data_IF_244733378862
#
_entry.id   IF_244733378862
#
_cell.length_a   1.000
_cell.length_b   1.000
_cell.length_c   1.000
_cell.angle_alpha   90.00
_cell.angle_beta   90.00
_cell.angle_gamma   90.00
#
_symmetry.space_group_name_H-M   'P 1'
#
loop_
_entity.id
_entity.type
_entity.pdbx_description
1 polymer ?
#
# COMPACT_ATOMS: atom_id res chain seq x y z
N UNK A 1 -5.06 -8.48 27.75
CA UNK A 1 -4.64 -7.02 28.26
C UNK A 1 -3.80 -6.53 26.81
N UNK A 2 -4.40 -5.40 26.07
CA UNK A 2 -4.15 -5.44 24.90
C UNK A 2 -3.93 -3.91 24.94
N UNK A 3 -2.13 -3.38 24.93
CA UNK A 3 -2.31 -1.87 25.12
C UNK A 3 -1.92 -1.72 23.56
N UNK A 4 -2.93 -0.72 23.44
CA UNK A 4 -2.73 0.46 22.25
C UNK A 4 -3.77 1.24 22.01
N UNK A 5 -3.85 2.32 23.49
CA UNK A 5 -4.57 3.00 22.82
C UNK A 5 -3.61 4.59 22.49
N UNK A 6 -3.14 4.62 21.40
CA UNK A 6 -2.17 5.52 20.74
C UNK A 6 -3.21 5.91 19.91
N UNK A 7 -3.85 7.51 19.95
CA UNK A 7 -4.40 7.79 18.91
C UNK A 7 -3.91 7.90 17.95
N UNK A 8 -3.81 7.59 16.71
CA UNK A 8 -3.12 8.44 15.76
C UNK A 8 -4.02 9.22 14.90
N UNK A 9 -3.08 10.54 15.16
CA UNK A 9 -3.89 11.43 14.06
C UNK A 9 -3.41 11.98 12.79
N UNK A 10 -3.84 11.47 11.72
CA UNK A 10 -3.50 11.86 10.25
C UNK A 10 -4.28 12.80 9.50
N UNK A 11 -3.20 13.68 8.77
CA UNK A 11 -4.14 14.84 8.47
C UNK A 11 -4.17 14.18 6.57
N UNK A 12 -5.73 14.43 6.19
CA UNK A 12 -6.34 13.99 5.36
C UNK A 12 -5.81 15.07 3.73
N UNK A 13 -5.61 14.37 2.95
CA UNK A 13 -5.86 15.24 1.40
C UNK A 13 -7.02 15.17 1.37
N UNK A 14 -7.03 16.48 0.32
CA UNK A 14 -8.12 16.65 -0.84
C UNK A 14 -8.71 15.25 -1.06
N UNK A 15 -8.31 14.21 -1.63
CA UNK A 15 -9.01 12.97 -2.57
C UNK A 15 -9.57 12.27 -1.19
N UNK A 16 -8.58 12.21 0.07
CA UNK A 16 -9.29 11.46 1.20
C UNK A 16 -10.70 11.70 1.57
N UNK A 17 -10.80 13.51 1.72
CA UNK A 17 -11.77 14.35 1.96
C UNK A 17 -12.92 13.95 1.04
N UNK A 18 -12.69 13.94 -0.39
CA UNK A 18 -13.61 13.75 -1.23
C UNK A 18 -14.61 12.61 -1.05
N UNK A 19 -14.00 11.75 -0.60
CA UNK A 19 -14.60 10.17 -0.47
C UNK A 19 -15.12 10.54 0.98
N UNK A 20 -15.11 10.79 1.73
CA UNK A 20 -15.76 11.30 2.86
C UNK A 20 -16.98 11.81 2.74
N UNK A 21 -16.99 13.13 1.95
CA UNK A 21 -17.44 13.97 1.63
C UNK A 21 -19.10 13.36 0.67
N UNK A 22 -18.70 12.41 0.11
CA UNK A 22 -19.80 11.37 -0.60
C UNK A 22 -20.41 10.82 0.06
N UNK A 23 -19.70 10.33 1.35
CA UNK A 23 -20.77 9.30 2.46
C UNK A 23 -21.25 10.11 3.40
N UNK A 24 -21.17 11.27 3.72
CA UNK A 24 -21.18 12.50 4.87
C UNK A 24 -22.49 12.01 5.36
N UNK A 25 -23.42 12.01 4.54
CA UNK A 25 -25.10 12.11 5.18
C UNK A 25 -25.46 10.51 4.66
N UNK A 26 -24.93 9.63 4.91
CA UNK A 26 -24.83 8.10 4.82
C UNK A 26 -24.36 7.37 6.06
N UNK A 27 -25.70 7.04 6.86
CA UNK A 27 -25.41 6.20 8.08
C UNK A 27 -24.97 4.86 7.74
N UNK A 28 -24.39 4.46 8.36
CA UNK A 28 -23.47 2.94 8.54
C UNK A 28 -23.63 2.70 10.02
N UNK A 29 -23.77 1.10 10.34
CA UNK A 29 -23.36 0.21 11.17
C UNK A 29 -22.51 0.87 11.94
N UNK A 30 -22.50 0.53 13.39
CA UNK A 30 -21.41 1.23 14.25
C UNK A 30 -20.92 2.35 14.26
N UNK A 31 -21.49 3.26 13.35
CA UNK A 31 -21.14 4.94 13.80
C UNK A 31 -19.81 5.02 12.81
N UNK A 32 -19.36 4.09 11.89
CA UNK A 32 -18.59 3.97 10.91
C UNK A 32 -18.88 5.18 9.75
N UNK A 33 -17.80 5.67 9.22
CA UNK A 33 -17.55 7.18 8.51
C UNK A 33 -17.67 6.52 6.73
N UNK A 34 -17.68 5.50 6.84
CA UNK A 34 -17.10 4.61 5.72
C UNK A 34 -18.16 2.86 5.31
N UNK A 35 -18.35 2.63 4.43
CA UNK A 35 -19.38 1.20 4.51
C UNK A 35 -17.76 0.30 4.68
N UNK A 36 -17.68 -0.58 5.48
CA UNK A 36 -16.61 -1.38 6.15
C UNK A 36 -16.62 -2.93 5.74
N UNK A 37 -15.99 -3.32 4.96
CA UNK A 37 -16.02 -4.96 4.11
C UNK A 37 -15.31 -5.63 5.16
N UNK A 38 -15.08 -6.96 5.00
CA UNK A 38 -14.30 -7.94 5.51
C UNK A 38 -12.67 -7.91 4.28
N UNK A 39 -11.55 -8.03 5.18
CA UNK A 39 -9.90 -7.41 4.39
C UNK A 39 -10.29 -8.61 3.32
N UNK A 40 -10.98 -9.96 3.67
CA UNK A 40 -10.64 -10.29 2.17
C UNK A 40 -11.29 -10.28 1.05
N UNK A 41 -13.08 -9.77 1.34
CA UNK A 41 -13.62 -8.78 0.55
C UNK A 41 -13.09 -8.06 0.04
N UNK A 42 -11.98 -7.08 0.63
CA UNK A 42 -11.49 -6.23 0.00
C UNK A 42 -10.44 -6.26 -0.89
N UNK A 43 -9.44 -7.29 -0.34
CA UNK A 43 -8.67 -7.56 -1.41
C UNK A 43 -9.56 -8.60 -2.52
N UNK A 44 -10.60 -9.20 -2.56
CA UNK A 44 -10.79 -10.15 -3.85
C UNK A 44 -11.75 -8.48 -4.76
N UNK A 45 -12.14 -7.08 -3.97
CA UNK A 45 -12.43 -6.35 -5.13
C UNK A 45 -11.22 -5.52 -5.57
N UNK A 46 -10.03 -5.58 -4.90
CA UNK A 46 -8.85 -4.86 -5.23
C UNK A 46 -8.10 -5.65 -6.62
N UNK A 47 -8.47 -7.03 -6.53
CA UNK A 47 -7.65 -8.27 -7.63
C UNK A 47 -8.70 -7.33 -9.26
N UNK A 48 -10.25 -7.76 -8.56
CA UNK A 48 -11.20 -7.65 -9.48
C UNK A 48 -10.80 -6.17 -10.08
N UNK A 49 -10.12 -5.00 -9.68
CA UNK A 49 -10.27 -3.51 -9.97
C UNK A 49 -8.66 -3.55 -10.72
N UNK A 50 -7.83 -4.41 -9.90
CA UNK A 50 -6.51 -4.79 -11.02
C UNK A 50 -6.39 -5.26 -11.98
N UNK A 51 -7.76 -6.05 -12.33
CA UNK A 51 -7.72 -6.98 -13.46
C UNK A 51 -8.42 -5.35 -14.44
N UNK A 52 -8.93 -5.45 -14.06
CA UNK A 52 -10.29 -4.08 -15.05
C UNK A 52 -8.98 -2.96 -15.49
N UNK A 53 -8.28 -2.57 -14.52
CA UNK A 53 -7.08 -1.97 -14.54
C UNK A 53 -6.23 -2.14 -15.76
N UNK A 54 -6.00 -3.22 -16.16
CA UNK A 54 -5.14 -4.33 -17.01
C UNK A 54 -3.73 -4.06 -16.27
N UNK A 55 -3.43 -4.49 -15.17
CA UNK A 55 -2.25 -4.81 -14.49
C UNK A 55 -2.05 -5.89 -14.15
N UNK A 56 -1.70 -6.76 -15.57
CA UNK A 56 -1.45 -7.82 -16.22
C UNK A 56 0.01 -8.14 -16.12
N UNK A 57 0.95 -7.86 -15.52
CA UNK A 57 2.74 -8.07 -15.97
C UNK A 57 2.52 -9.27 -14.97
N UNK A 58 3.18 -10.42 -15.69
CA UNK A 58 3.26 -11.58 -14.73
C UNK A 58 4.46 -11.93 -14.01
N UNK A 59 4.21 -12.12 -13.03
CA UNK A 59 4.92 -12.18 -11.45
C UNK A 59 5.25 -13.79 -11.14
N UNK A 60 6.62 -14.29 -11.47
CA UNK A 60 6.81 -15.38 -10.66
C UNK A 60 7.25 -15.35 -9.38
N UNK A 61 6.27 -15.97 -8.63
CA UNK A 61 6.73 -16.64 -7.09
C UNK A 61 7.14 -17.76 -7.46
N UNK A 62 8.59 -17.94 -6.49
CA UNK A 62 9.11 -19.49 -5.97
C UNK A 62 9.27 -19.38 -4.26
N UNK A 63 8.47 -20.86 -4.38
CA UNK A 63 8.35 -20.64 -2.82
C UNK A 63 8.11 -22.50 -3.03
N UNK A 64 8.17 -22.70 -1.20
CA UNK A 64 8.64 -24.22 -0.82
C UNK A 64 7.50 -24.72 -0.14
N UNK A 65 6.64 -25.69 -0.75
CA UNK A 65 5.77 -26.73 0.12
C UNK A 65 6.00 -28.00 0.30
N UNK A 66 6.41 -28.01 1.93
CA UNK A 66 7.67 -29.37 2.23
C UNK A 66 8.82 -29.51 1.65
N UNK A 67 8.97 -30.33 0.84
CA UNK A 67 10.19 -30.54 0.17
C UNK A 67 10.40 -30.14 -1.25
N UNK A 68 9.47 -29.90 -1.80
CA UNK A 68 8.85 -29.21 -3.38
C UNK A 68 8.99 -28.12 -3.48
N UNK A 69 10.19 -27.94 -4.70
CA UNK A 69 9.51 -26.44 -5.05
C UNK A 69 9.14 -26.16 -6.02
N UNK A 70 8.11 -25.04 -5.75
CA UNK A 70 6.75 -24.50 -6.65
C UNK A 70 7.67 -23.08 -7.45
N UNK A 71 7.26 -23.25 -8.35
CA UNK A 71 7.65 -21.76 -9.51
C UNK A 71 5.88 -21.56 -9.82
N UNK A 72 5.25 -20.47 -9.48
CA UNK A 72 4.17 -20.12 -10.23
C UNK A 72 4.12 -18.61 -10.72
N UNK A 73 3.22 -18.90 -11.82
CA UNK A 73 3.31 -17.51 -12.38
C UNK A 73 1.66 -16.84 -12.36
N UNK A 74 1.87 -15.70 -11.94
CA UNK A 74 0.52 -15.33 -11.72
C UNK A 74 0.73 -14.04 -12.31
N UNK A 75 -0.34 -12.98 -12.30
CA UNK A 75 -0.62 -11.56 -13.76
C UNK A 75 -0.92 -11.09 -11.91
N UNK A 76 -0.42 -9.95 -12.10
CA UNK A 76 0.11 -8.71 -10.83
C UNK A 76 -0.80 -8.55 -10.03
N UNK A 77 -2.21 -8.37 -10.66
CA UNK A 77 -3.29 -8.08 -10.44
C UNK A 77 -3.96 -9.21 -9.01
N UNK A 78 -3.65 -10.18 -9.39
CA UNK A 78 -3.90 -11.39 -8.50
C UNK A 78 -3.27 -11.40 -7.29
N UNK A 79 -1.95 -11.00 -7.41
CA UNK A 79 -1.31 -10.37 -5.72
C UNK A 79 -1.24 -9.02 -5.29
N UNK A 80 -2.11 -7.89 -5.37
CA UNK A 80 -3.07 -7.23 -4.92
C UNK A 80 -3.72 -7.53 -3.64
N UNK A 81 -3.74 -6.89 -2.51
CA UNK A 81 -3.81 -6.39 -1.17
C UNK A 81 -4.09 -5.67 -0.52
N UNK A 82 -4.42 -5.01 0.41
CA UNK A 82 -4.56 -3.88 0.77
C UNK A 82 -3.24 -3.95 2.00
N UNK A 83 -2.13 -4.85 2.05
CA UNK A 83 -0.98 -4.25 2.54
C UNK A 83 0.07 -3.66 1.04
N UNK A 84 -0.37 -4.37 0.04
CA UNK A 84 0.19 -3.94 -0.88
C UNK A 84 0.02 -2.28 -1.32
N UNK A 85 -1.25 -1.69 -1.07
CA UNK A 85 -1.70 -1.07 -0.94
C UNK A 85 -1.04 0.22 -0.14
N UNK A 86 -0.86 -0.36 1.37
CA UNK A 86 0.10 0.47 2.11
C UNK A 86 1.59 0.94 2.00
N UNK A 87 2.30 -0.11 1.49
CA UNK A 87 3.56 -0.35 0.75
C UNK A 87 3.76 0.47 -0.89
N UNK A 88 2.81 0.46 -1.35
CA UNK A 88 2.53 1.96 -2.50
C UNK A 88 2.76 2.75 -1.49
N UNK A 89 1.46 3.13 -0.75
CA UNK A 89 1.78 4.63 -0.33
C UNK A 89 3.11 4.88 0.32
N UNK A 90 3.71 3.90 0.81
CA UNK A 90 5.16 4.45 1.19
C UNK A 90 6.05 5.16 0.52
N UNK A 91 6.00 4.18 -0.13
CA UNK A 91 7.42 4.18 -1.26
C UNK A 91 7.24 5.18 -1.99
N UNK A 92 5.54 5.60 -2.47
CA UNK A 92 5.55 6.72 -2.97
C UNK A 92 5.41 8.33 -2.49
N UNK A 93 5.25 8.48 -0.90
CA UNK A 93 5.42 9.44 -0.16
C UNK A 93 7.32 9.47 -0.20
N UNK A 94 8.05 8.60 -0.13
CA UNK A 94 9.04 8.35 0.33
C UNK A 94 9.88 9.25 -1.04
N UNK A 95 9.72 8.62 -2.21
CA UNK A 95 9.91 9.01 -4.29
C UNK A 95 9.52 10.56 -3.99
N UNK A 96 8.75 10.90 -3.37
CA UNK A 96 8.10 12.63 -3.07
C UNK A 96 9.76 13.31 -2.04
N UNK A 97 9.72 12.39 -2.14
CA UNK A 97 11.14 13.56 -1.03
C UNK A 97 10.62 13.90 0.64
N UNK A 98 8.93 13.35 0.88
CA UNK A 98 8.57 13.49 2.48
C UNK A 98 9.90 12.67 3.11
N UNK A 99 9.71 13.57 4.02
CA UNK A 99 10.54 12.75 4.99
C UNK A 99 10.04 11.12 5.89
N UNK A 100 10.74 10.13 6.09
CA UNK A 100 10.50 9.18 6.48
C UNK A 100 9.48 9.22 7.84
N UNK A 101 10.37 10.23 8.24
CA UNK A 101 9.43 10.00 9.76
C UNK A 101 8.45 10.80 9.90
N UNK A 102 8.07 11.75 8.89
CA UNK A 102 6.57 11.87 8.73
C UNK A 102 5.57 10.90 8.27
N UNK A 103 6.41 10.11 6.91
CA UNK A 103 5.72 8.77 6.63
C UNK A 103 5.30 8.04 7.83
N UNK A 104 6.37 7.74 8.34
CA UNK A 104 6.46 6.98 9.91
C UNK A 104 5.30 7.58 10.43
N UNK A 105 4.66 8.29 11.26
CA UNK A 105 3.68 9.01 11.90
C UNK A 105 2.08 8.73 10.93
N UNK A 106 1.94 8.83 9.57
CA UNK A 106 0.77 8.67 9.09
C UNK A 106 0.55 7.06 9.07
N UNK A 107 1.82 5.80 9.22
CA UNK A 107 1.69 4.90 8.89
C UNK A 107 1.82 3.67 10.56
N UNK A 108 1.95 4.80 11.00
CA UNK A 108 2.20 4.49 12.39
C UNK A 108 3.29 2.95 12.60
N UNK A 109 4.48 3.36 11.97
CA UNK A 109 5.24 2.55 12.34
C UNK A 109 6.31 2.91 13.31
N UNK A 110 6.25 2.69 14.32
CA UNK A 110 7.50 3.01 15.44
C UNK A 110 8.64 2.85 15.53
N UNK A 111 9.20 2.20 14.81
CA UNK A 111 10.74 1.90 14.39
C UNK A 111 11.17 1.85 13.21
N UNK A 112 12.08 2.69 13.28
CA UNK A 112 12.83 3.16 11.89
C UNK A 112 13.47 2.38 11.09
N UNK A 113 13.89 1.35 11.40
CA UNK A 113 14.21 0.03 10.96
C UNK A 113 13.28 -0.78 10.00
N UNK A 114 11.79 -0.71 10.23
CA UNK A 114 11.13 -1.23 9.32
C UNK A 114 10.51 -0.34 8.40
N UNK A 115 11.02 0.97 8.15
CA UNK A 115 11.25 1.44 6.88
C UNK A 115 12.68 1.45 6.09
N UNK A 116 13.58 0.72 6.53
CA UNK A 116 14.84 0.71 5.60
C UNK A 116 14.24 -0.41 4.15
N UNK A 117 13.22 -1.11 4.07
CA UNK A 117 13.01 -1.46 2.11
C UNK A 117 12.45 -0.98 1.70
N UNK A 118 11.68 0.13 2.25
CA UNK A 118 11.12 1.39 1.35
C UNK A 118 11.82 2.70 1.42
N UNK A 119 12.94 2.43 1.56
CA UNK A 119 14.39 3.62 1.81
C UNK A 119 14.88 3.54 0.59
N UNK A 120 15.28 2.15 0.70
CA UNK A 120 16.26 1.58 -0.41
C UNK A 120 15.22 1.26 -1.42
N UNK A 121 14.24 1.19 -1.86
CA UNK A 121 13.44 1.04 -2.95
C UNK A 121 13.01 3.05 -3.33
N UNK A 122 13.37 3.88 -2.85
CA UNK A 122 13.18 4.97 -3.24
C UNK A 122 14.52 5.64 -3.62
N UNK A 123 15.31 5.41 -3.12
CA UNK A 123 16.79 5.79 -3.48
C UNK A 123 17.16 5.45 -4.58
N UNK A 124 16.69 3.72 -4.88
CA UNK A 124 16.87 2.79 -6.05
C UNK A 124 16.18 3.58 -7.65
N UNK A 125 14.47 4.25 -7.17
CA UNK A 125 14.37 4.87 -8.10
C UNK A 125 14.67 6.18 -8.47
N UNK A 126 15.48 7.16 -7.47
CA UNK A 126 16.02 8.37 -7.72
C UNK A 126 16.96 8.50 -8.33
N UNK A 127 18.06 6.92 -8.56
CA UNK A 127 19.40 6.75 -8.48
C UNK A 127 18.75 6.44 -10.53
N UNK A 128 18.10 5.64 -10.56
CA UNK A 128 17.62 4.98 -12.11
C UNK A 128 16.91 6.48 -12.82
N UNK A 129 16.03 7.60 -12.38
CA UNK A 129 15.81 8.49 -12.60
C UNK A 129 16.84 9.51 -13.19
N UNK A 130 18.02 9.52 -12.49
CA UNK A 130 19.28 10.00 -12.75
C UNK A 130 19.98 9.54 -14.28
N UNK A 131 19.89 8.20 -14.12
CA UNK A 131 20.63 7.41 -15.35
C UNK A 131 19.90 7.66 -16.67
N UNK A 132 18.82 8.21 -16.50
CA UNK A 132 17.70 8.50 -17.92
C UNK A 132 18.84 9.80 -18.32
N UNK A 133 19.42 10.53 -17.90
CA UNK A 133 19.61 11.62 -18.71
C UNK A 133 21.20 11.48 -19.41
N UNK A 134 22.04 10.11 -18.75
CA UNK A 134 22.77 9.41 -19.68
C UNK A 134 22.60 8.99 -20.93
N UNK A 135 20.92 8.72 -21.02
CA UNK A 135 20.42 8.80 -22.26
C UNK A 135 19.95 10.02 -23.67
N UNK A 136 20.28 10.76 -22.66
CA UNK A 136 20.32 12.46 -23.39
C UNK A 136 21.50 12.65 -24.16
#
# INVERSE_FOLDING_TARGET
>A
HSQTADSLTIELNKYSKAILDKYKDIHFENYMALPVISNQKMNDYLKELGELAEINEPVRETYYKGNERIDEVTPKYALLSTHAGRRTFICNALALGIPAQVVMKWTGHSDYKAMKPYIDIADDIKANAMNKFNQL
#
